data_IF_340103445966
#
_entry.id   IF_340103445966
#
_cell.length_a   1.000
_cell.length_b   1.000
_cell.length_c   1.000
_cell.angle_alpha   90.00
_cell.angle_beta   90.00
_cell.angle_gamma   90.00
#
_symmetry.space_group_name_H-M   'P 1'
#
loop_
_entity.id
_entity.type
_entity.pdbx_description
1 polymer ?
#
# COMPACT_ATOMS: atom_id res chain seq x y z
N UNK A 1 16.68 65.58 -79.32
CA UNK A 1 16.79 65.69 -78.12
C UNK A 1 15.94 64.26 -77.21
N UNK A 2 16.18 63.38 -77.54
CA UNK A 2 16.64 62.59 -76.28
C UNK A 2 15.25 62.72 -74.94
N UNK A 3 15.23 60.86 -74.40
CA UNK A 3 15.18 59.61 -74.72
C UNK A 3 14.39 59.51 -73.83
N UNK A 4 13.36 58.42 -73.80
CA UNK A 4 13.04 57.52 -73.31
C UNK A 4 13.33 56.06 -72.58
N UNK A 5 13.71 56.33 -71.16
CA UNK A 5 14.00 54.80 -70.87
C UNK A 5 13.64 54.83 -69.54
N UNK A 6 12.76 53.96 -69.38
CA UNK A 6 11.63 53.37 -68.56
C UNK A 6 12.79 52.40 -68.23
N UNK A 7 13.37 52.32 -66.49
CA UNK A 7 13.92 50.91 -66.45
C UNK A 7 13.17 49.64 -65.69
N UNK A 8 12.92 48.93 -66.32
CA UNK A 8 12.70 47.30 -66.14
C UNK A 8 13.21 46.83 -65.20
N UNK A 9 12.69 46.66 -63.82
CA UNK A 9 13.11 45.85 -62.52
C UNK A 9 12.63 44.64 -63.30
N UNK A 10 13.78 43.75 -63.38
CA UNK A 10 13.31 42.11 -63.54
C UNK A 10 12.75 41.45 -62.34
N UNK A 11 10.86 41.14 -62.86
CA UNK A 11 10.48 40.25 -62.17
C UNK A 11 11.22 38.87 -61.66
N UNK A 12 11.46 38.57 -60.88
CA UNK A 12 11.94 37.05 -60.62
C UNK A 12 11.03 36.31 -60.78
N UNK A 13 11.03 35.55 -61.71
CA UNK A 13 10.28 34.24 -62.15
C UNK A 13 9.57 33.33 -60.84
N UNK A 14 8.67 33.17 -59.90
CA UNK A 14 8.51 32.51 -59.01
C UNK A 14 7.18 31.30 -59.60
N UNK A 15 8.16 30.35 -60.52
CA UNK A 15 6.92 29.31 -60.73
C UNK A 15 7.17 28.17 -59.57
N UNK A 16 6.01 27.88 -58.93
CA UNK A 16 6.00 26.75 -58.09
C UNK A 16 7.47 26.15 -58.25
N UNK A 17 8.14 25.74 -56.68
CA UNK A 17 8.69 24.92 -56.01
C UNK A 17 7.62 23.79 -55.91
N UNK A 18 8.21 23.00 -56.34
CA UNK A 18 7.83 21.36 -56.07
C UNK A 18 6.82 21.66 -54.71
N UNK A 19 5.09 20.73 -54.53
CA UNK A 19 4.33 21.11 -53.80
C UNK A 19 4.46 20.26 -53.13
N UNK A 20 5.56 20.06 -51.94
CA UNK A 20 6.04 19.36 -50.61
C UNK A 20 4.77 18.78 -50.22
N UNK A 21 4.35 17.49 -50.00
CA UNK A 21 3.18 17.34 -49.17
C UNK A 21 3.02 17.86 -48.04
N UNK A 22 2.23 18.00 -46.94
CA UNK A 22 2.31 18.14 -45.62
C UNK A 22 2.65 17.01 -44.85
N UNK A 23 2.78 15.71 -45.46
CA UNK A 23 3.09 14.47 -44.84
C UNK A 23 4.96 14.21 -44.94
N UNK A 24 5.16 14.89 -46.47
CA UNK A 24 6.82 14.87 -46.37
C UNK A 24 7.36 15.64 -45.56
N UNK A 25 6.37 17.11 -45.49
CA UNK A 25 7.10 18.18 -44.29
C UNK A 25 7.26 17.50 -42.57
N UNK A 26 6.22 16.67 -42.71
CA UNK A 26 6.38 16.18 -41.58
C UNK A 26 7.27 15.00 -41.07
N UNK A 27 7.60 14.14 -41.73
CA UNK A 27 8.49 13.17 -41.98
C UNK A 27 10.32 13.98 -41.76
N UNK A 28 10.39 15.10 -42.57
CA UNK A 28 11.55 16.00 -42.92
C UNK A 28 11.77 16.43 -41.20
N UNK A 29 10.41 16.92 -40.51
CA UNK A 29 10.61 17.41 -39.35
C UNK A 29 10.88 16.65 -38.36
N UNK A 30 10.31 15.39 -38.13
CA UNK A 30 10.69 14.35 -37.19
C UNK A 30 12.55 13.82 -37.57
N UNK A 31 12.87 13.78 -38.81
CA UNK A 31 13.55 13.46 -38.99
C UNK A 31 15.45 14.94 -38.68
N UNK A 32 14.21 15.57 -38.35
CA UNK A 32 15.53 16.88 -37.98
C UNK A 32 15.33 17.04 -36.60
N UNK A 33 14.36 16.64 -35.70
CA UNK A 33 14.21 16.70 -34.68
C UNK A 33 15.27 15.28 -33.87
N UNK A 34 15.15 14.61 -34.93
CA UNK A 34 15.88 13.52 -34.01
C UNK A 34 16.79 13.39 -34.38
N UNK A 35 18.31 14.28 -35.37
CA UNK A 35 19.21 14.63 -35.21
C UNK A 35 19.79 15.83 -34.00
N UNK A 36 18.30 16.36 -33.78
CA UNK A 36 19.34 17.58 -32.72
C UNK A 36 18.58 17.42 -31.08
N UNK A 37 18.05 16.18 -30.92
CA UNK A 37 18.17 15.86 -29.73
C UNK A 37 17.11 16.42 -28.81
N UNK A 38 17.59 16.78 -28.00
CA UNK A 38 17.31 18.19 -27.17
C UNK A 38 16.61 19.65 -27.83
N UNK A 39 17.41 20.44 -28.97
CA UNK A 39 17.10 21.33 -29.44
C UNK A 39 15.67 21.82 -29.52
N UNK A 40 15.28 22.98 -29.25
CA UNK A 40 13.99 23.32 -30.15
C UNK A 40 13.76 23.58 -31.51
N UNK A 41 12.94 22.59 -32.21
CA UNK A 41 13.13 22.81 -33.47
C UNK A 41 12.32 24.53 -33.84
N UNK A 42 13.49 25.24 -34.69
CA UNK A 42 12.58 26.60 -34.77
C UNK A 42 12.41 26.44 -36.29
N UNK A 43 11.84 27.29 -37.29
CA UNK A 43 11.17 27.52 -38.14
C UNK A 43 12.49 27.87 -39.19
N UNK A 44 13.09 28.82 -38.72
CA UNK A 44 14.01 29.32 -40.01
C UNK A 44 15.17 28.32 -39.41
N UNK A 45 15.44 27.15 -38.57
CA UNK A 45 16.44 26.01 -38.77
C UNK A 45 15.03 25.20 -39.89
N UNK A 46 14.10 24.62 -39.87
CA UNK A 46 13.87 24.13 -40.52
C UNK A 46 14.11 24.32 -42.48
N UNK A 47 14.27 26.01 -42.54
CA UNK A 47 14.46 26.71 -43.45
C UNK A 47 15.89 26.31 -43.88
N UNK A 48 16.76 26.47 -42.83
CA UNK A 48 18.14 26.38 -43.05
C UNK A 48 18.63 24.79 -43.13
N UNK A 49 18.11 23.78 -43.20
CA UNK A 49 18.23 22.67 -43.15
C UNK A 49 17.40 21.64 -44.68
N UNK A 50 16.29 22.30 -45.07
CA UNK A 50 15.09 21.76 -45.93
C UNK A 50 15.28 22.38 -47.37
N UNK A 51 15.60 23.51 -46.77
CA UNK A 51 15.36 24.94 -48.13
C UNK A 51 13.75 25.56 -48.48
N UNK A 52 12.63 24.58 -48.03
CA UNK A 52 11.75 24.74 -47.67
C UNK A 52 11.51 26.56 -46.50
N UNK A 53 10.67 27.22 -47.52
CA UNK A 53 10.36 28.79 -46.82
C UNK A 53 10.14 28.84 -45.43
N UNK A 54 10.30 29.26 -44.46
CA UNK A 54 9.78 29.80 -42.95
C UNK A 54 8.56 29.85 -42.74
N UNK A 55 7.87 30.86 -43.86
CA UNK A 55 6.76 30.94 -43.64
C UNK A 55 5.65 29.72 -43.97
N UNK A 56 6.47 28.64 -45.32
CA UNK A 56 5.62 27.43 -45.18
C UNK A 56 5.57 26.57 -44.05
N UNK A 57 6.51 26.18 -43.42
CA UNK A 57 6.50 25.79 -42.33
C UNK A 57 5.32 26.16 -41.14
N UNK A 58 5.37 27.38 -40.82
CA UNK A 58 4.92 28.24 -40.22
C UNK A 58 3.14 28.54 -40.65
N UNK A 59 2.61 28.30 -41.56
CA UNK A 59 1.50 28.17 -42.44
C UNK A 59 0.84 26.76 -41.74
N UNK A 60 1.62 25.50 -42.27
CA UNK A 60 1.07 24.42 -42.53
C UNK A 60 1.15 23.51 -41.79
N UNK A 61 2.16 23.92 -40.37
CA UNK A 61 2.83 22.59 -39.50
C UNK A 61 3.13 23.91 -38.37
N UNK A 62 2.52 24.51 -38.42
CA UNK A 62 2.86 25.12 -36.54
C UNK A 62 2.68 24.65 -35.19
N UNK A 63 1.40 23.69 -35.37
CA UNK A 63 1.25 22.92 -34.66
C UNK A 63 1.55 22.03 -34.59
N UNK A 64 1.99 21.17 -35.30
CA UNK A 64 2.53 19.68 -35.59
C UNK A 64 4.09 20.00 -35.05
N UNK A 65 4.69 21.40 -34.71
CA UNK A 65 6.18 22.26 -34.40
C UNK A 65 6.34 22.11 -33.34
N UNK A 66 4.64 22.51 -33.07
CA UNK A 66 4.59 22.91 -31.59
C UNK A 66 4.21 21.83 -30.39
N UNK A 67 4.23 20.95 -30.84
CA UNK A 67 3.61 19.96 -30.32
C UNK A 67 4.90 18.72 -30.48
N UNK A 68 5.84 18.70 -31.37
CA UNK A 68 7.50 18.15 -31.81
C UNK A 68 8.03 19.00 -30.48
N UNK A 69 7.94 20.25 -30.61
CA UNK A 69 8.51 20.87 -29.19
C UNK A 69 8.14 21.02 -27.95
N UNK A 70 6.91 20.46 -27.43
CA UNK A 70 6.44 19.95 -25.93
C UNK A 70 7.31 18.94 -25.28
N UNK A 71 7.87 18.98 -23.81
CA UNK A 71 8.37 17.84 -23.69
C UNK A 71 7.42 16.87 -23.43
N UNK A 72 7.53 15.63 -23.92
CA UNK A 72 7.09 14.49 -23.02
C UNK A 72 7.42 14.40 -21.90
N UNK A 73 6.01 15.01 -20.85
CA UNK A 73 5.86 14.87 -19.21
C UNK A 73 5.31 13.31 -19.24
N UNK A 74 6.41 12.67 -18.48
CA UNK A 74 6.05 11.73 -17.99
C UNK A 74 5.67 11.90 -16.79
N UNK A 75 4.54 11.64 -16.60
CA UNK A 75 3.40 11.43 -15.15
C UNK A 75 3.72 10.04 -13.81
N UNK A 76 4.93 9.41 -14.42
CA UNK A 76 5.10 8.56 -13.40
C UNK A 76 6.56 8.92 -12.34
N UNK A 77 5.70 9.60 -11.68
CA UNK A 77 6.60 10.28 -10.21
C UNK A 77 7.74 9.01 -10.03
N UNK A 78 9.01 9.82 -10.27
CA UNK A 78 9.98 8.83 -9.70
C UNK A 78 10.02 8.99 -8.02
N UNK A 79 9.45 7.34 -7.72
CA UNK A 79 9.46 6.71 -6.57
C UNK A 79 10.51 6.23 -6.40
N UNK A 80 10.96 6.06 -5.27
CA UNK A 80 12.75 5.35 -4.88
C UNK A 80 12.21 3.62 -4.92
N UNK A 81 11.07 3.27 -5.19
CA UNK A 81 10.81 1.67 -5.22
C UNK A 81 10.23 1.57 -6.92
N UNK A 82 10.74 2.64 -8.01
CA UNK A 82 10.88 1.74 -8.93
C UNK A 82 11.84 1.05 -9.69
N UNK A 83 11.99 -0.04 -9.15
CA UNK A 83 12.25 -1.83 -9.98
C UNK A 83 11.78 -2.12 -10.82
N UNK A 84 10.87 -1.34 -11.64
CA UNK A 84 10.31 -1.82 -12.76
C UNK A 84 10.70 -0.64 -13.70
N UNK A 85 11.74 -1.08 -14.41
CA UNK A 85 12.45 -0.53 -15.57
C UNK A 85 11.08 -0.98 -16.60
N UNK A 86 10.03 -0.05 -16.84
CA UNK A 86 9.20 0.24 -18.04
C UNK A 86 10.03 0.93 -19.09
N UNK A 87 10.52 -0.31 -20.28
CA UNK A 87 11.16 0.68 -20.97
C UNK A 87 10.60 1.62 -21.70
N UNK A 88 10.65 2.71 -22.60
CA UNK A 88 10.23 3.87 -23.52
C UNK A 88 9.99 3.19 -24.79
N UNK A 89 8.74 2.93 -24.90
CA UNK A 89 8.16 2.49 -26.37
C UNK A 89 8.85 3.66 -27.33
N UNK A 90 8.80 4.57 -27.02
CA UNK A 90 9.21 5.53 -28.34
C UNK A 90 10.83 5.87 -28.28
N UNK A 91 11.48 5.27 -27.61
CA UNK A 91 12.78 5.56 -27.07
C UNK A 91 13.48 4.40 -27.91
N UNK A 92 12.77 2.66 -27.96
CA UNK A 92 12.81 1.88 -28.68
C UNK A 92 13.03 2.12 -30.10
N UNK A 93 12.16 3.09 -30.60
CA UNK A 93 11.47 2.93 -31.80
C UNK A 93 12.51 3.88 -32.33
N UNK A 94 13.34 4.85 -31.40
CA UNK A 94 14.46 6.35 -31.89
C UNK A 94 15.64 5.32 -32.21
N UNK A 95 16.20 4.92 -30.88
CA UNK A 95 16.88 3.53 -30.57
C UNK A 95 17.06 2.77 -31.53
N UNK A 96 16.11 1.91 -32.24
CA UNK A 96 16.20 0.55 -32.60
C UNK A 96 15.27 0.94 -33.86
N UNK A 97 14.79 2.18 -34.16
CA UNK A 97 13.98 2.20 -35.90
C UNK A 97 14.43 1.39 -36.78
N UNK A 98 15.94 1.43 -36.97
CA UNK A 98 16.45 1.28 -38.43
C UNK A 98 16.27 -0.43 -38.17
N UNK A 99 16.09 -1.18 -36.80
CA UNK A 99 16.78 -2.62 -36.97
C UNK A 99 15.36 -3.34 -36.22
N UNK A 100 14.49 -3.55 -37.13
CA UNK A 100 13.04 -4.35 -36.57
C UNK A 100 13.27 -5.70 -35.94
N UNK A 101 14.06 -6.27 -36.07
CA UNK A 101 14.44 -7.56 -34.87
C UNK A 101 14.54 -7.39 -33.95
N UNK A 102 15.53 -5.94 -33.05
CA UNK A 102 15.58 -5.71 -31.74
C UNK A 102 14.40 -4.66 -31.24
N UNK A 103 13.62 -4.43 -32.34
CA UNK A 103 12.15 -3.91 -31.66
C UNK A 103 11.70 -5.01 -31.56
N UNK A 104 11.73 -6.16 -32.00
CA UNK A 104 10.79 -7.02 -31.69
C UNK A 104 11.05 -7.67 -30.58
N UNK A 105 12.18 -8.09 -30.62
CA UNK A 105 12.79 -8.57 -28.80
C UNK A 105 12.76 -7.27 -27.75
N UNK A 106 12.59 -6.03 -27.75
CA UNK A 106 12.19 -5.24 -27.04
C UNK A 106 10.92 -5.50 -26.58
N UNK A 107 9.70 -5.70 -27.33
CA UNK A 107 8.34 -5.83 -27.79
C UNK A 107 8.06 -7.14 -26.69
N UNK A 108 8.81 -8.17 -27.12
CA UNK A 108 8.65 -9.38 -26.50
C UNK A 108 9.15 -9.26 -25.04
N UNK A 109 10.07 -8.35 -24.40
CA UNK A 109 10.69 -8.13 -23.13
C UNK A 109 9.16 -7.39 -22.33
N UNK A 110 8.58 -6.50 -23.32
CA UNK A 110 7.21 -6.21 -22.66
C UNK A 110 6.27 -7.19 -22.41
N UNK A 111 5.39 -8.08 -23.37
CA UNK A 111 5.20 -8.54 -23.33
C UNK A 111 5.43 -10.26 -22.40
N UNK A 112 6.48 -10.54 -21.68
CA UNK A 112 6.71 -11.12 -20.58
C UNK A 112 7.21 -10.64 -19.18
N UNK A 113 7.05 -9.36 -19.13
CA UNK A 113 6.85 -7.92 -17.95
C UNK A 113 5.31 -7.77 -17.82
N UNK A 114 4.56 -7.88 -19.03
CA UNK A 114 3.01 -7.86 -18.62
C UNK A 114 2.33 -9.21 -18.13
N UNK A 115 3.02 -10.12 -18.92
CA UNK A 115 2.60 -11.90 -18.04
C UNK A 115 2.62 -12.12 -16.63
N UNK A 116 4.35 -11.53 -16.35
CA UNK A 116 4.90 -11.87 -14.89
C UNK A 116 3.96 -10.95 -14.27
N UNK A 117 3.58 -9.15 -14.29
CA UNK A 117 2.83 -8.35 -13.67
C UNK A 117 1.56 -9.06 -13.57
N UNK A 118 0.67 -9.65 -14.33
CA UNK A 118 -0.37 -10.56 -14.62
C UNK A 118 -0.47 -10.98 -13.46
N UNK A 119 0.24 -12.67 -13.33
CA UNK A 119 -0.31 -13.62 -13.08
C UNK A 119 0.60 -13.31 -11.56
N UNK A 120 1.52 -12.14 -10.86
CA UNK A 120 1.33 -11.25 -9.36
C UNK A 120 0.38 -10.82 -9.13
N UNK A 121 -0.45 -9.80 -9.67
CA UNK A 121 -1.78 -9.51 -10.04
C UNK A 121 -2.67 -10.43 -8.89
N UNK A 122 -2.58 -11.71 -10.06
CA UNK A 122 -3.77 -12.54 -9.83
C UNK A 122 -3.18 -13.70 -8.82
N UNK A 123 -1.85 -13.66 -8.11
CA UNK A 123 -1.62 -14.62 -6.92
C UNK A 123 -1.68 -13.43 -5.73
N UNK A 124 -1.72 -12.08 -5.97
CA UNK A 124 -2.00 -11.36 -4.91
C UNK A 124 -3.26 -11.39 -4.24
N UNK A 125 -4.11 -10.92 -5.43
CA UNK A 125 -5.50 -11.64 -5.13
C UNK A 125 -5.92 -12.48 -4.68
N UNK A 126 -5.28 -13.82 -4.64
CA UNK A 126 -5.90 -14.85 -3.66
C UNK A 126 -5.60 -14.90 -2.80
N UNK A 127 -4.10 -14.82 -2.65
CA UNK A 127 -3.61 -14.15 -0.89
C UNK A 127 -4.62 -13.05 -0.68
N UNK A 128 -5.46 -12.60 -0.69
CA UNK A 128 -5.77 -11.57 -0.34
C UNK A 128 -7.86 -11.90 -0.18
N UNK A 129 -8.22 -12.78 -0.70
CA UNK A 129 -9.12 -13.37 -0.66
C UNK A 129 -9.03 -14.66 0.51
N UNK A 130 -7.86 -15.20 0.93
CA UNK A 130 -7.28 -16.06 1.73
C UNK A 130 -7.38 -15.39 3.43
N UNK A 131 -6.58 -14.08 3.07
CA UNK A 131 -6.43 -13.20 4.17
C UNK A 131 -8.12 -12.62 4.46
N UNK A 132 -8.83 -12.17 3.85
CA UNK A 132 -10.20 -12.19 3.99
C UNK A 132 -11.14 -13.33 4.92
N UNK A 133 -10.71 -14.18 4.47
CA UNK A 133 -11.18 -15.69 4.78
C UNK A 133 -10.50 -16.71 6.11
N UNK A 134 -9.61 -15.75 6.85
CA UNK A 134 -8.87 -16.01 7.54
C UNK A 134 -9.67 -15.24 9.03
N UNK A 135 -9.54 -13.94 8.10
CA UNK A 135 -10.11 -12.94 9.39
C UNK A 135 -11.91 -12.88 9.59
N UNK A 136 -12.46 -13.26 8.94
CA UNK A 136 -13.49 -14.38 9.30
C UNK A 136 -13.62 -15.63 10.15
N UNK A 137 -13.05 -16.36 10.00
CA UNK A 137 -12.70 -17.35 10.91
C UNK A 137 -12.31 -16.98 12.20
N UNK A 138 -11.17 -16.13 12.32
CA UNK A 138 -10.77 -15.69 13.51
C UNK A 138 -11.48 -14.98 14.24
N UNK A 139 -12.73 -13.91 13.86
CA UNK A 139 -14.03 -13.14 14.27
C UNK A 139 -14.99 -14.42 15.06
N UNK A 140 -15.18 -15.96 14.03
CA UNK A 140 -15.67 -17.33 14.43
C UNK A 140 -15.50 -17.44 15.37
N UNK A 141 -14.12 -17.50 15.63
CA UNK A 141 -13.24 -18.67 17.07
C UNK A 141 -13.41 -17.81 17.98
N UNK A 142 -13.14 -16.03 17.84
CA UNK A 142 -12.93 -14.95 18.84
C UNK A 142 -14.41 -14.99 19.43
N UNK A 143 -15.47 -15.29 18.93
CA UNK A 143 -16.92 -15.20 19.65
C UNK A 143 -16.66 -16.51 20.06
N UNK A 144 -16.26 -18.15 19.61
CA UNK A 144 -17.02 -18.93 20.59
C UNK A 144 -16.28 -19.26 21.37
N UNK A 145 -14.36 -18.57 21.79
CA UNK A 145 -13.79 -18.48 23.17
C UNK A 145 -14.18 -17.74 24.32
N UNK A 146 -15.29 -16.52 23.63
CA UNK A 146 -15.77 -15.92 24.58
C UNK A 146 -17.04 -16.43 25.06
N UNK A 147 -17.93 -17.06 24.63
CA UNK A 147 -18.75 -17.90 24.99
C UNK A 147 -18.68 -18.88 25.63
N UNK A 148 -17.78 -20.42 25.41
CA UNK A 148 -17.26 -20.82 26.37
C UNK A 148 -16.66 -20.02 27.68
N UNK A 149 -15.84 -19.08 27.63
CA UNK A 149 -15.32 -18.83 29.21
C UNK A 149 -16.44 -18.28 29.75
N UNK A 150 -17.54 -17.74 29.03
CA UNK A 150 -18.88 -17.25 29.84
C UNK A 150 -18.91 -18.11 30.40
N UNK A 151 -19.41 -19.41 29.80
CA UNK A 151 -20.57 -20.73 30.38
C UNK A 151 -19.33 -21.74 31.19
N UNK A 152 -17.86 -21.53 31.22
CA UNK A 152 -16.84 -21.71 31.96
C UNK A 152 -16.61 -21.17 33.53
N UNK A 153 -17.38 -19.78 33.31
CA UNK A 153 -17.50 -18.77 34.83
C UNK A 153 -18.51 -18.97 35.11
N UNK A 154 -19.89 -19.47 34.02
CA UNK A 154 -20.90 -19.56 35.00
C UNK A 154 -21.43 -21.12 36.03
N UNK A 155 -20.40 -22.22 34.87
CA UNK A 155 -20.64 -23.20 35.75
C UNK A 155 -19.38 -23.24 36.55
N UNK A 156 -18.67 -22.96 36.61
CA UNK A 156 -17.36 -22.34 38.47
C UNK A 156 -18.24 -21.70 39.07
N UNK A 157 -19.32 -20.34 38.70
CA UNK A 157 -19.69 -19.99 40.03
C UNK A 157 -21.01 -20.77 40.82
N UNK A 158 -21.52 -21.57 39.87
CA UNK A 158 -22.53 -22.64 40.17
C UNK A 158 -21.67 -23.48 41.15
N UNK A 159 -20.79 -24.15 40.37
CA UNK A 159 -19.85 -25.02 41.62
C UNK A 159 -19.83 -24.12 43.01
N UNK A 160 -18.80 -23.64 42.94
CA UNK A 160 -18.42 -22.47 43.95
C UNK A 160 -20.33 -22.34 45.12
N UNK A 161 -20.94 -22.04 44.65
CA UNK A 161 -22.16 -22.01 44.90
C UNK A 161 -22.75 -22.96 45.74
N UNK A 162 -22.69 -23.99 45.28
CA UNK A 162 -23.52 -25.21 45.66
C UNK A 162 -22.10 -25.83 46.35
N UNK A 163 -21.28 -25.66 46.52
CA UNK A 163 -19.83 -26.47 47.54
C UNK A 163 -19.99 -24.93 48.85
N UNK A 164 -19.95 -24.11 48.75
CA UNK A 164 -20.46 -23.31 50.22
C UNK A 164 -22.10 -23.25 50.85
N UNK A 165 -22.59 -23.24 49.46
CA UNK A 165 -23.99 -23.81 50.10
C UNK A 165 -24.06 -24.95 51.09
N UNK A 166 -23.20 -26.19 50.61
CA UNK A 166 -23.54 -27.37 51.22
C UNK A 166 -23.10 -27.24 53.12
N UNK A 167 -21.93 -26.40 53.05
CA UNK A 167 -22.07 -26.52 54.44
C UNK A 167 -23.23 -25.62 55.49
N UNK A 168 -24.11 -24.63 54.80
CA UNK A 168 -25.17 -24.74 55.32
C UNK A 168 -26.60 -25.55 55.72
N UNK A 169 -26.96 -26.46 56.48
CA UNK A 169 -27.89 -27.33 56.83
C UNK A 169 -29.02 -26.95 55.87
N UNK A 170 -29.49 -25.60 56.08
CA UNK A 170 -30.81 -25.10 55.84
C UNK A 170 -31.25 -24.83 53.91
N UNK A 171 -29.68 -24.59 53.51
CA UNK A 171 -29.31 -25.03 52.08
C UNK A 171 -28.90 -26.14 51.76
N UNK A 172 -28.72 -26.96 52.56
CA UNK A 172 -27.85 -28.51 51.70
C UNK A 172 -29.41 -29.39 51.13
N UNK A 173 -30.23 -28.78 52.46
CA UNK A 173 -31.72 -29.52 51.86
C UNK A 173 -32.42 -29.00 51.02
N UNK A 174 -32.21 -27.93 50.23
CA UNK A 174 -33.01 -27.05 49.03
C UNK A 174 -32.12 -27.92 47.72
N UNK A 175 -30.83 -28.17 48.02
CA UNK A 175 -30.26 -28.74 47.04
C UNK A 175 -30.11 -30.16 46.95
N UNK A 176 -30.52 -30.83 47.78
CA UNK A 176 -30.69 -32.31 47.29
C UNK A 176 -29.82 -33.09 48.04
N UNK A 177 -28.86 -32.06 49.20
CA UNK A 177 -27.36 -32.90 49.09
C UNK A 177 -27.51 -33.43 50.65
N UNK A 178 -26.77 -34.72 50.63
CA UNK A 178 -27.10 -35.45 51.65
C UNK A 178 -26.15 -35.30 52.79
N UNK A 179 -25.39 -34.80 52.53
CA UNK A 179 -23.90 -34.32 53.49
C UNK A 179 -23.04 -33.41 53.45
N UNK A 180 -22.61 -32.57 54.10
CA UNK A 180 -21.56 -31.63 53.56
C UNK A 180 -20.19 -31.93 52.57
N UNK A 181 -19.87 -31.32 51.47
CA UNK A 181 -18.98 -30.79 50.88
C UNK A 181 -17.97 -31.26 51.06
N UNK A 182 -17.62 -29.95 52.23
CA UNK A 182 -16.90 -29.19 52.84
C UNK A 182 -16.50 -29.43 54.19
N UNK A 183 -15.38 -31.22 53.83
CA UNK A 183 -14.91 -31.14 55.35
C UNK A 183 -13.36 -30.37 55.98
N UNK A 184 -13.93 -29.66 56.57
CA UNK A 184 -12.85 -28.81 57.70
C UNK A 184 -12.37 -29.07 58.33
N UNK A 185 -13.06 -30.35 59.20
CA UNK A 185 -12.54 -31.08 59.93
C UNK A 185 -11.80 -32.35 60.24
N UNK A 186 -11.68 -32.50 58.75
CA UNK A 186 -11.07 -33.99 58.50
C UNK A 186 -9.51 -33.78 58.54
N UNK A 187 -9.10 -32.30 58.97
CA UNK A 187 -7.53 -32.67 58.92
C UNK A 187 -7.70 -30.88 59.83
N UNK A 188 -7.63 -31.02 60.64
CA UNK A 188 -7.78 -29.78 61.56
C UNK A 188 -6.32 -29.31 61.86
N UNK A 189 -5.31 -30.16 61.96
CA UNK A 189 -4.00 -29.63 62.15
C UNK A 189 -3.56 -29.13 60.97
N UNK A 190 -4.01 -29.36 59.50
CA UNK A 190 -3.43 -28.45 58.49
C UNK A 190 -4.24 -27.23 58.14
N UNK A 191 -5.49 -27.47 58.77
CA UNK A 191 -5.99 -26.20 58.57
C UNK A 191 -6.40 -25.28 59.33
N UNK A 192 -5.72 -25.37 60.40
CA UNK A 192 -5.53 -24.55 61.44
C UNK A 192 -3.92 -23.99 61.39
N UNK A 193 -3.10 -24.30 60.83
CA UNK A 193 -1.89 -23.73 60.80
C UNK A 193 -2.29 -22.47 59.85
N UNK A 194 -1.80 -21.63 60.50
CA UNK A 194 -1.28 -20.06 60.18
C UNK A 194 -0.06 -20.33 59.03
N UNK A 195 0.86 -21.32 59.35
CA UNK A 195 2.31 -21.56 58.47
C UNK A 195 1.54 -22.01 57.18
N UNK A 196 0.91 -22.41 56.88
CA UNK A 196 0.22 -22.74 55.42
C UNK A 196 -0.65 -21.20 54.98
N UNK A 197 -1.16 -20.66 55.09
CA UNK A 197 -1.47 -19.96 54.78
C UNK A 197 -0.64 -18.76 54.18
N UNK A 198 0.45 -18.34 54.94
CA UNK A 198 1.50 -17.54 54.43
C UNK A 198 2.11 -18.62 53.17
N UNK A 199 2.17 -19.56 53.11
CA UNK A 199 3.19 -20.66 51.89
C UNK A 199 1.85 -20.65 50.74
N UNK A 200 0.57 -20.30 50.85
CA UNK A 200 -1.13 -20.18 49.70
C UNK A 200 -0.80 -18.45 49.40
N UNK A 201 -0.46 -17.90 50.49
CA UNK A 201 -0.17 -16.31 50.11
C UNK A 201 1.05 -15.90 50.83
N UNK A 202 2.19 -15.65 49.20
CA UNK A 202 3.52 -15.51 49.88
C UNK A 202 3.77 -14.06 50.28
N UNK A 203 2.89 -13.28 49.73
CA UNK A 203 2.98 -11.92 49.44
C UNK A 203 2.74 -11.02 50.53
N UNK A 204 2.28 -12.00 51.49
CA UNK A 204 1.77 -10.75 52.51
C UNK A 204 2.98 -11.20 54.16
N UNK A 205 3.80 -10.71 53.59
CA UNK A 205 4.74 -10.58 55.05
C UNK A 205 4.97 -8.91 55.38
N UNK A 206 4.49 -9.37 56.44
CA UNK A 206 4.67 -7.56 57.80
C UNK A 206 5.96 -8.28 57.99
N UNK A 207 6.74 -6.88 57.14
CA UNK A 207 7.47 -5.75 57.68
C UNK A 207 7.05 -5.14 58.67
N UNK A 208 6.87 -5.67 59.98
CA UNK A 208 6.91 -4.58 61.05
C UNK A 208 7.84 -3.94 61.02
N UNK A 209 7.63 -2.49 60.09
CA UNK A 209 8.18 -1.10 60.82
C UNK A 209 6.84 -0.07 59.76
N UNK A 210 6.34 1.08 60.32
CA UNK A 210 5.48 1.76 60.00
C UNK A 210 6.11 2.87 58.55
N UNK A 211 5.20 2.33 57.83
CA UNK A 211 5.52 3.42 56.68
C UNK A 211 3.99 3.50 55.54
N UNK A 212 3.18 3.33 56.65
CA UNK A 212 2.00 2.20 55.97
C UNK A 212 1.19 3.27 55.20
N UNK A 213 1.24 4.37 53.97
CA UNK A 213 0.65 4.80 53.15
C UNK A 213 1.19 4.45 51.66
N UNK A 214 2.20 4.43 51.41
CA UNK A 214 2.88 4.44 50.01
C UNK A 214 3.32 2.74 49.58
N UNK A 215 3.16 1.79 50.26
CA UNK A 215 2.74 0.40 49.97
C UNK A 215 1.32 -0.11 50.04
N UNK A 216 0.35 0.60 50.82
CA UNK A 216 -0.94 0.46 50.53
C UNK A 216 -1.49 0.84 49.36
N UNK A 217 -0.97 2.02 48.92
CA UNK A 217 -1.33 2.59 47.43
C UNK A 217 -1.11 1.69 46.42
N UNK A 218 0.21 1.09 46.50
CA UNK A 218 0.92 -0.07 45.32
C UNK A 218 0.17 -0.80 45.32
N UNK A 219 0.25 -1.61 46.37
CA UNK A 219 -1.37 -2.83 46.48
C UNK A 219 -2.21 -2.65 46.01
N UNK A 220 -2.88 -1.81 46.50
CA UNK A 220 -4.17 -1.47 45.85
C UNK A 220 -4.55 -1.17 44.50
N UNK A 221 -3.57 -0.03 43.82
CA UNK A 221 -3.30 -0.36 42.49
C UNK A 221 -3.15 -1.56 41.33
N UNK A 222 -2.13 -2.30 41.98
CA UNK A 222 -2.16 -4.08 42.00
C UNK A 222 -3.37 -4.29 41.59
N UNK A 223 -3.81 -4.64 42.56
CA UNK A 223 -5.52 -5.04 43.02
C UNK A 223 -6.43 -4.59 41.89
N UNK A 224 -6.76 -3.03 41.74
CA UNK A 224 -7.18 -2.60 40.53
C UNK A 224 -6.89 -3.27 39.48
N UNK A 225 -5.42 -2.91 39.32
CA UNK A 225 -4.93 -4.07 38.03
C UNK A 225 -5.03 -5.48 37.45
N UNK A 226 -5.50 -6.11 38.42
CA UNK A 226 -5.47 -7.45 38.03
C UNK A 226 -7.14 -7.94 38.82
N UNK A 227 -7.63 -7.27 38.97
CA UNK A 227 -9.33 -6.65 39.16
C UNK A 227 -10.12 -6.04 38.43
N UNK A 228 -9.70 -5.60 37.03
CA UNK A 228 -10.05 -4.17 36.68
C UNK A 228 -11.82 -4.44 36.36
N UNK A 229 -12.20 -6.04 36.56
CA UNK A 229 -13.84 -5.85 36.42
C UNK A 229 -14.82 -5.36 37.68
N UNK A 230 -13.97 -5.09 38.77
CA UNK A 230 -14.84 -5.17 40.02
C UNK A 230 -14.57 -3.68 40.47
N UNK A 231 -13.91 -2.82 39.66
CA UNK A 231 -13.68 -1.82 40.08
C UNK A 231 -13.78 -0.21 39.00
#
# INVERSE_FOLDING_TARGET
>A
MSDKTSKVQRGKKRGPKEKVSDEQMKELALEIKKKLKQQKLTFSMLEKETGIGRNTWKRRLEGFIHELNQPILRDFGYTDSDEIYFPNIEGIFEAYGSNKQRIINELHHFELLFQELYEERNNLKEKLNKLESFKDKIEKYTKAIADLQQEVKHYKTLYEQIMVSSVEPHLRDEFGLKDNLLDFNSHIEKNASLVNLQQQFPEVRENDEDKDETIRDKNMEELKNQFKNLF
#
